data_IF_566675289067
#
_entry.id   IF_566675289067
#
_cell.length_a   1.000
_cell.length_b   1.000
_cell.length_c   1.000
_cell.angle_alpha   90.00
_cell.angle_beta   90.00
_cell.angle_gamma   90.00
#
_symmetry.space_group_name_H-M   'P 1'
#
loop_
_entity.id
_entity.type
_entity.pdbx_description
1 polymer ?
#
# COMPACT_ATOMS: atom_id res chain seq x y z
N UNK A 1 -11.99 -17.26 25.41
CA UNK A 1 -13.18 -17.80 24.95
C UNK A 1 -12.35 -18.63 23.71
N UNK A 2 -12.47 -19.79 22.98
CA UNK A 2 -11.61 -19.88 21.77
C UNK A 2 -12.73 -19.09 20.60
N UNK A 3 -12.16 -18.66 19.60
CA UNK A 3 -12.98 -18.14 18.19
C UNK A 3 -11.99 -18.32 16.63
N UNK A 4 -12.84 -18.66 15.91
CA UNK A 4 -11.81 -18.35 14.42
C UNK A 4 -12.93 -17.27 13.71
N UNK A 5 -11.99 -17.07 12.84
CA UNK A 5 -12.26 -16.17 11.70
C UNK A 5 -12.23 -16.46 10.62
N UNK A 6 -13.26 -16.76 9.83
CA UNK A 6 -13.20 -17.50 8.42
C UNK A 6 -14.00 -16.31 7.59
N UNK A 7 -12.79 -15.92 6.55
CA UNK A 7 -13.30 -14.76 5.36
C UNK A 7 -13.98 -13.62 6.13
N UNK A 8 -13.27 -13.06 7.04
CA UNK A 8 -13.38 -11.78 7.83
C UNK A 8 -14.80 -11.73 8.81
N UNK A 9 -15.36 -12.92 9.04
CA UNK A 9 -16.49 -13.53 9.68
C UNK A 9 -15.96 -14.16 11.14
N UNK A 10 -16.25 -13.96 12.12
CA UNK A 10 -15.96 -14.10 13.58
C UNK A 10 -17.20 -15.22 14.27
N UNK A 11 -16.73 -16.62 14.26
CA UNK A 11 -17.58 -17.35 15.10
C UNK A 11 -17.93 -17.06 15.94
N UNK A 12 -18.08 -16.35 17.02
CA UNK A 12 -18.55 -15.91 17.88
C UNK A 12 -19.74 -14.78 17.48
N UNK A 13 -20.18 -14.55 15.98
CA UNK A 13 -21.56 -14.11 15.90
C UNK A 13 -22.25 -14.96 15.15
N UNK A 14 -22.14 -16.07 14.91
CA UNK A 14 -23.01 -17.16 14.83
C UNK A 14 -23.59 -18.03 16.11
N UNK A 15 -25.00 -17.50 15.41
CA UNK A 15 -25.81 -18.24 17.44
C UNK A 15 -25.29 -19.43 17.74
N UNK A 16 -25.09 -19.92 18.67
CA UNK A 16 -24.77 -21.09 19.21
C UNK A 16 -23.51 -21.88 19.06
N UNK A 17 -22.90 -21.05 17.78
CA UNK A 17 -21.74 -22.03 17.50
C UNK A 17 -20.61 -21.64 18.81
N UNK A 18 -19.75 -22.72 18.99
CA UNK A 18 -18.63 -22.85 20.25
C UNK A 18 -17.74 -23.53 19.37
N UNK A 19 -16.39 -22.54 19.34
CA UNK A 19 -14.97 -23.64 19.34
C UNK A 19 -14.68 -24.40 20.28
N UNK A 20 -14.77 -25.37 20.32
CA UNK A 20 -14.44 -26.47 21.69
C UNK A 20 -12.34 -26.44 21.79
N UNK A 21 -12.30 -26.68 20.39
CA UNK A 21 -10.71 -26.65 20.55
C UNK A 21 -9.88 -26.27 19.61
N UNK A 22 -8.58 -25.66 19.75
CA UNK A 22 -8.11 -24.84 18.46
C UNK A 22 -6.90 -25.99 18.05
N UNK A 23 -6.56 -25.90 16.45
CA UNK A 23 -5.72 -26.63 16.33
C UNK A 23 -4.22 -26.20 16.84
N UNK A 24 -3.48 -27.26 17.05
CA UNK A 24 -2.10 -26.99 17.63
C UNK A 24 -1.24 -25.73 16.54
N UNK A 25 -0.38 -25.32 17.23
CA UNK A 25 1.00 -24.19 16.67
C UNK A 25 1.74 -25.25 15.68
N UNK A 26 1.82 -25.61 14.57
CA UNK A 26 2.62 -26.77 13.92
C UNK A 26 3.46 -25.94 12.73
N UNK A 27 4.62 -26.32 12.69
CA UNK A 27 5.72 -26.40 11.36
C UNK A 27 4.93 -26.99 10.10
N UNK A 28 5.21 -26.93 8.69
CA UNK A 28 5.05 -27.54 7.36
C UNK A 28 6.38 -28.32 7.53
N UNK A 29 5.90 -29.91 7.01
CA UNK A 29 6.89 -30.60 6.59
C UNK A 29 7.63 -29.89 5.30
N UNK A 30 8.87 -29.99 5.69
CA UNK A 30 9.57 -29.84 4.19
C UNK A 30 9.61 -31.17 3.67
N UNK A 31 9.75 -30.60 2.29
CA UNK A 31 10.01 -31.98 1.23
C UNK A 31 10.81 -31.39 0.63
N UNK A 32 11.27 -33.37 0.66
CA UNK A 32 13.10 -33.57 0.29
C UNK A 32 12.88 -34.70 -1.03
N UNK A 33 14.36 -34.34 -1.61
CA UNK A 33 14.52 -35.35 -2.74
C UNK A 33 15.97 -35.83 -1.95
N UNK A 34 15.82 -36.99 -1.79
CA UNK A 34 17.23 -37.84 -1.60
C UNK A 34 17.29 -38.71 -2.74
N UNK A 35 19.10 -38.42 -2.92
CA UNK A 35 19.82 -39.06 -3.75
C UNK A 35 21.04 -40.08 -3.36
N UNK A 36 21.20 -41.01 -3.21
CA UNK A 36 21.76 -41.74 -3.05
C UNK A 36 22.62 -42.42 -4.10
N UNK A 37 23.84 -41.85 -3.92
CA UNK A 37 25.01 -42.28 -5.27
C UNK A 37 26.29 -43.34 -4.76
N UNK A 38 26.40 -44.32 -5.45
CA UNK A 38 27.56 -45.07 -5.84
C UNK A 38 28.87 -44.95 -5.86
N UNK A 39 29.32 -45.61 -4.06
CA UNK A 39 30.86 -45.14 -4.19
C UNK A 39 30.83 -43.89 -3.05
N UNK A 40 29.79 -43.41 -2.62
CA UNK A 40 30.03 -42.15 -2.15
C UNK A 40 29.48 -42.58 -0.31
N UNK A 41 29.79 -42.17 0.43
CA UNK A 41 29.44 -42.15 1.82
C UNK A 41 28.24 -40.91 1.89
N UNK A 42 27.05 -41.28 2.33
CA UNK A 42 25.84 -40.79 2.68
C UNK A 42 24.92 -40.26 1.37
N UNK A 43 23.77 -39.05 1.50
CA UNK A 43 23.07 -38.79 0.79
C UNK A 43 23.04 -37.16 0.35
N UNK A 44 22.61 -36.89 -1.04
CA UNK A 44 22.10 -35.70 -1.18
C UNK A 44 20.81 -35.34 -1.24
N UNK A 45 20.85 -34.35 -0.06
CA UNK A 45 19.41 -33.73 0.21
C UNK A 45 19.34 -32.89 -1.01
N UNK A 46 17.85 -32.65 -1.63
CA UNK A 46 17.79 -31.31 -2.11
C UNK A 46 16.36 -31.26 -1.44
N UNK A 47 16.22 -29.51 -1.09
CA UNK A 47 14.68 -29.10 -0.71
C UNK A 47 14.35 -28.86 -1.91
N UNK A 48 12.11 -29.45 -1.57
CA UNK A 48 11.49 -28.69 -2.95
C UNK A 48 10.68 -28.24 -2.55
N UNK A 49 10.60 -27.87 -1.39
CA UNK A 49 9.62 -26.65 -0.59
C UNK A 49 8.92 -27.04 0.29
N UNK A 50 8.09 -26.15 1.26
CA UNK A 50 7.03 -27.21 2.06
C UNK A 50 5.71 -27.64 1.62
N UNK A 51 4.89 -28.70 2.52
CA UNK A 51 3.89 -28.90 2.14
C UNK A 51 2.70 -28.39 2.48
N UNK A 52 1.55 -28.59 2.06
CA UNK A 52 0.20 -28.00 2.73
C UNK A 52 0.35 -29.07 3.72
N UNK A 53 -0.42 -28.90 4.91
CA UNK A 53 -0.93 -30.11 6.16
C UNK A 53 -2.24 -29.64 6.68
N UNK A 54 -2.90 -30.66 7.38
CA UNK A 54 -4.09 -30.19 8.04
C UNK A 54 -4.51 -30.02 9.34
N UNK A 55 -5.28 -28.85 9.74
CA UNK A 55 -5.10 -28.42 11.43
C UNK A 55 -6.65 -29.03 11.64
N UNK A 56 -6.85 -29.49 12.26
CA UNK A 56 -8.47 -30.14 12.74
C UNK A 56 -8.40 -29.03 14.53
N UNK A 57 -9.67 -28.82 14.13
CA UNK A 57 -10.65 -27.70 15.05
C UNK A 57 -11.79 -28.59 15.51
N UNK A 58 -12.36 -28.68 16.58
CA UNK A 58 -13.60 -29.36 17.22
C UNK A 58 -14.38 -28.15 17.62
N UNK A 59 -15.46 -28.29 16.81
CA UNK A 59 -16.72 -27.52 17.20
C UNK A 59 -17.91 -28.01 17.91
N UNK A 60 -18.46 -27.04 18.58
CA UNK A 60 -19.81 -27.26 19.56
C UNK A 60 -20.96 -26.70 19.02
N UNK A 61 -22.32 -26.86 19.51
CA UNK A 61 -23.29 -26.17 19.83
C UNK A 61 -23.93 -26.33 21.03
N UNK A 62 -24.33 -24.71 21.78
CA UNK A 62 -24.63 -24.45 22.35
C UNK A 62 -25.85 -23.55 22.87
N UNK A 63 -27.18 -24.00 23.39
CA UNK A 63 -28.49 -23.19 23.75
C UNK A 63 -29.10 -22.93 22.23
N UNK A 64 -29.49 -21.76 22.10
CA UNK A 64 -30.30 -21.86 20.77
C UNK A 64 -29.34 -21.91 19.30
N UNK A 65 -29.39 -22.36 18.34
CA UNK A 65 -28.83 -22.23 17.21
C UNK A 65 -29.30 -22.01 15.93
N UNK A 66 -28.50 -22.07 15.10
CA UNK A 66 -29.42 -22.03 13.63
C UNK A 66 -28.59 -23.12 12.87
N UNK A 67 -28.83 -24.11 12.35
CA UNK A 67 -27.95 -25.32 11.68
C UNK A 67 -27.48 -24.11 9.89
N UNK A 68 -28.15 -24.02 9.27
CA UNK A 68 -27.96 -23.15 8.32
C UNK A 68 -27.05 -22.42 8.36
N UNK A 69 -27.22 -21.62 9.20
CA UNK A 69 -26.20 -20.35 9.78
C UNK A 69 -24.64 -21.11 9.78
N UNK A 70 -24.69 -22.10 10.39
CA UNK A 70 -23.35 -22.59 11.08
C UNK A 70 -23.24 -23.35 9.82
N UNK A 71 -23.80 -24.13 8.85
CA UNK A 71 -23.05 -24.43 7.42
C UNK A 71 -22.51 -23.66 6.64
N UNK A 72 -23.31 -22.33 6.66
CA UNK A 72 -23.17 -21.29 5.81
C UNK A 72 -22.05 -20.39 6.56
N UNK A 73 -21.82 -20.48 7.17
CA UNK A 73 -20.11 -19.97 8.18
C UNK A 73 -19.30 -20.90 7.75
N UNK A 74 -18.88 -22.56 7.42
CA UNK A 74 -18.11 -23.04 7.49
C UNK A 74 -17.98 -23.27 5.62
N UNK A 75 -17.48 -22.06 4.74
CA UNK A 75 -16.93 -21.78 3.27
C UNK A 75 -15.90 -22.68 3.08
N UNK A 76 -16.07 -23.39 1.64
CA UNK A 76 -15.46 -24.40 1.38
C UNK A 76 -13.48 -23.95 1.25
N UNK A 77 -13.70 -22.86 1.32
CA UNK A 77 -12.28 -22.22 1.24
C UNK A 77 -12.08 -20.70 1.40
N UNK A 78 -10.76 -20.36 1.22
CA UNK A 78 -10.75 -18.61 1.55
C UNK A 78 -9.85 -18.46 2.69
N UNK A 79 -9.56 -17.91 4.14
CA UNK A 79 -8.92 -17.05 4.86
C UNK A 79 -9.18 -17.49 5.70
N UNK A 80 -8.64 -17.95 7.03
CA UNK A 80 -8.51 -18.48 8.45
C UNK A 80 -8.01 -17.85 9.58
N UNK A 81 -8.28 -17.33 10.45
CA UNK A 81 -7.88 -16.84 11.59
C UNK A 81 -7.86 -17.90 12.83
N UNK A 82 -7.03 -18.45 13.32
CA UNK A 82 -7.15 -19.49 14.61
C UNK A 82 -7.20 -18.29 15.99
N UNK A 83 -7.71 -18.49 17.21
CA UNK A 83 -7.50 -17.18 18.29
C UNK A 83 -6.41 -17.47 19.11
N UNK A 84 -5.80 -18.48 18.64
CA UNK A 84 -4.28 -18.90 19.20
C UNK A 84 -3.33 -18.17 18.61
N UNK A 85 -2.86 -17.74 17.07
CA UNK A 85 -2.65 -17.02 16.54
C UNK A 85 -3.16 -15.53 16.10
N UNK A 86 -3.94 -14.57 16.21
CA UNK A 86 -5.24 -13.95 15.97
C UNK A 86 -4.31 -12.94 15.70
N UNK A 87 -3.18 -12.71 14.89
CA UNK A 87 -2.27 -11.72 14.36
C UNK A 87 -1.80 -12.53 12.62
N UNK A 88 -2.13 -13.86 12.54
CA UNK A 88 -1.96 -14.44 11.44
C UNK A 88 -2.88 -15.05 10.84
N UNK A 89 -3.10 -15.18 9.68
CA UNK A 89 -3.95 -15.45 8.59
C UNK A 89 -3.42 -16.53 7.96
N UNK A 90 -4.32 -17.94 7.94
CA UNK A 90 -3.79 -19.16 6.65
C UNK A 90 -4.75 -18.80 5.80
N UNK A 91 -4.34 -19.50 4.48
CA UNK A 91 -5.32 -20.03 3.47
C UNK A 91 -5.48 -20.86 3.18
N UNK A 92 -6.60 -21.26 3.17
CA UNK A 92 -7.16 -23.14 3.69
C UNK A 92 -8.11 -23.46 2.43
N UNK A 93 -8.19 -24.91 2.41
CA UNK A 93 -9.46 -25.40 2.12
C UNK A 93 -10.23 -26.02 3.13
N UNK A 94 -11.73 -26.67 3.03
CA UNK A 94 -12.39 -27.65 3.50
C UNK A 94 -12.47 -28.73 2.31
N UNK A 95 -11.53 -29.51 2.68
CA UNK A 95 -11.54 -31.07 1.68
C UNK A 95 -12.60 -31.93 2.42
N UNK A 96 -12.46 -32.27 3.69
CA UNK A 96 -13.43 -33.15 4.04
C UNK A 96 -14.89 -33.03 4.64
N UNK A 97 -15.49 -33.62 4.94
CA UNK A 97 -17.12 -33.53 5.04
C UNK A 97 -17.48 -33.32 6.45
N UNK A 98 -17.80 -32.16 6.94
CA UNK A 98 -18.02 -31.37 8.02
C UNK A 98 -19.38 -32.37 8.45
N UNK A 99 -19.37 -33.57 9.27
CA UNK A 99 -20.67 -34.11 10.07
C UNK A 99 -21.75 -33.45 11.09
N UNK A 100 -22.60 -32.74 9.85
CA UNK A 100 -23.73 -32.09 11.20
C UNK A 100 -24.50 -32.76 11.49
N UNK A 101 -24.84 -33.71 11.10
CA UNK A 101 -25.89 -34.94 11.72
C UNK A 101 -25.16 -34.90 13.20
N UNK A 102 -24.03 -35.33 12.96
CA UNK A 102 -23.06 -35.81 14.45
C UNK A 102 -23.04 -34.47 15.83
N UNK A 103 -22.92 -33.45 14.61
CA UNK A 103 -22.60 -31.94 15.58
C UNK A 103 -24.35 -31.63 16.32
N UNK A 104 -25.13 -32.01 15.80
CA UNK A 104 -26.85 -31.99 15.99
C UNK A 104 -27.10 -32.89 17.22
N UNK A 105 -26.77 -34.34 17.74
CA UNK A 105 -26.84 -35.11 17.88
C UNK A 105 -26.17 -35.47 19.00
N UNK A 106 -24.36 -35.49 19.15
CA UNK A 106 -23.70 -35.52 20.18
C UNK A 106 -22.92 -33.82 20.34
N UNK A 107 -23.71 -32.80 20.35
CA UNK A 107 -23.15 -31.51 20.30
C UNK A 107 -21.63 -31.20 20.30
N UNK A 108 -20.76 -32.19 19.19
CA UNK A 108 -19.92 -31.82 18.88
C UNK A 108 -19.59 -32.53 17.47
N UNK A 109 -18.28 -32.07 16.25
CA UNK A 109 -17.94 -32.72 15.67
C UNK A 109 -16.50 -31.81 15.19
N UNK A 110 -15.94 -32.63 14.40
CA UNK A 110 -14.60 -31.57 14.13
C UNK A 110 -14.88 -31.47 12.95
N UNK A 111 -13.66 -30.28 12.53
CA UNK A 111 -13.77 -29.23 10.99
C UNK A 111 -11.80 -29.41 10.78
N UNK A 112 -11.75 -30.11 9.49
CA UNK A 112 -10.09 -30.56 9.12
C UNK A 112 -10.29 -29.10 8.13
N UNK A 113 -9.39 -28.34 8.35
CA UNK A 113 -8.59 -27.17 7.11
C UNK A 113 -7.44 -27.73 6.32
N UNK A 114 -7.29 -27.46 5.50
CA UNK A 114 -6.30 -28.14 4.66
C UNK A 114 -5.37 -26.61 4.04
N UNK A 115 -4.53 -26.59 5.21
CA UNK A 115 -3.92 -25.15 4.68
C UNK A 115 -2.96 -25.12 4.12
N UNK A 116 -2.35 -23.96 3.52
CA UNK A 116 -0.97 -23.72 2.94
C UNK A 116 0.05 -23.31 3.91
N UNK A 117 1.42 -23.86 3.44
CA UNK A 117 2.73 -24.21 4.38
C UNK A 117 2.66 -22.62 5.28
N UNK A 118 2.40 -21.56 4.27
CA UNK A 118 2.92 -19.91 5.07
C UNK A 118 1.54 -19.45 5.46
N UNK A 119 1.68 -19.01 6.35
CA UNK A 119 1.24 -17.67 7.27
C UNK A 119 1.75 -16.32 6.93
N UNK A 120 0.43 -15.61 7.11
CA UNK A 120 0.71 -13.90 6.34
C UNK A 120 -0.26 -12.94 7.36
N UNK A 121 0.39 -11.88 7.63
CA UNK A 121 -0.33 -10.76 8.55
C UNK A 121 -1.79 -10.70 8.49
N UNK A 122 -2.55 -10.78 9.73
CA UNK A 122 -3.90 -10.64 9.93
C UNK A 122 -3.99 -8.97 9.43
N UNK A 123 -3.03 -8.68 10.05
CA UNK A 123 -3.19 -6.46 9.36
C UNK A 123 -2.83 -6.57 8.06
N UNK A 124 -3.08 -5.34 7.60
CA UNK A 124 -2.42 -5.24 5.88
C UNK A 124 -1.10 -4.67 6.17
N UNK A 125 -0.52 -4.91 5.42
CA UNK A 125 1.30 -5.45 5.17
C UNK A 125 1.81 -4.84 4.38
N UNK A 126 1.34 -3.18 4.42
CA UNK A 126 1.51 -2.30 3.17
C UNK A 126 2.24 -0.94 3.34
N UNK A 127 3.80 -1.18 2.64
CA UNK A 127 4.27 -0.27 2.63
C UNK A 127 4.37 0.68 1.66
N UNK A 128 3.96 2.15 1.89
CA UNK A 128 3.64 3.23 0.57
C UNK A 128 5.01 4.57 0.66
N UNK A 129 5.72 4.61 -0.56
CA UNK A 129 6.60 5.49 -0.77
C UNK A 129 5.83 6.31 -1.53
N UNK A 130 5.95 7.98 -1.38
CA UNK A 130 4.98 8.97 -1.99
C UNK A 130 6.05 9.96 -2.28
N UNK A 131 6.57 9.91 -3.54
CA UNK A 131 7.24 11.88 -3.90
C UNK A 131 6.83 12.80 -3.21
N UNK A 132 5.32 12.91 -3.45
CA UNK A 132 4.57 14.41 -2.83
C UNK A 132 4.68 14.59 -1.39
N UNK A 133 5.22 15.36 -0.76
CA UNK A 133 5.22 14.86 0.95
C UNK A 133 4.26 16.88 1.62
N UNK A 134 3.54 17.37 0.55
CA UNK A 134 2.56 17.81 0.48
C UNK A 134 1.52 17.61 1.70
N UNK A 135 0.99 18.30 2.21
CA UNK A 135 -0.40 17.91 3.24
C UNK A 135 -0.76 19.11 3.09
N UNK A 136 -2.06 19.49 2.22
CA UNK A 136 -2.59 20.59 2.56
C UNK A 136 -3.94 20.86 3.80
N UNK A 137 -4.25 21.69 4.27
CA UNK A 137 -5.54 21.20 5.81
C UNK A 137 -6.73 21.81 4.77
N UNK A 138 -7.69 21.39 5.34
CA UNK A 138 -8.77 21.98 5.22
C UNK A 138 -9.00 23.37 5.19
N UNK A 139 -9.45 23.90 4.65
CA UNK A 139 -9.86 25.84 4.36
C UNK A 139 -10.56 26.33 3.67
N UNK A 140 -11.33 27.09 4.28
CA UNK A 140 -12.32 28.11 3.54
C UNK A 140 -12.58 29.53 3.94
N UNK A 141 -12.03 30.62 2.48
CA UNK A 141 -12.16 31.35 2.93
C UNK A 141 -12.92 32.42 1.47
N UNK A 142 -14.00 33.50 1.50
CA UNK A 142 -13.86 34.54 0.73
C UNK A 142 -13.12 35.86 0.95
N UNK A 143 -13.08 36.80 0.19
CA UNK A 143 -11.84 37.76 0.37
C UNK A 143 -12.12 38.40 -1.28
N UNK A 144 -12.62 39.50 -1.10
CA UNK A 144 -12.92 40.86 -2.37
C UNK A 144 -13.27 40.46 -3.29
N UNK A 145 -14.36 39.41 -3.63
CA UNK A 145 -15.23 38.72 -4.36
C UNK A 145 -14.55 37.17 -5.03
N UNK A 146 -13.43 36.90 -4.01
CA UNK A 146 -13.00 35.51 -4.89
C UNK A 146 -12.84 34.66 -3.66
N UNK A 147 -13.87 33.31 -3.73
CA UNK A 147 -13.94 32.25 -2.86
C UNK A 147 -12.63 31.73 -2.65
N UNK A 148 -11.96 31.08 -1.86
CA UNK A 148 -10.93 29.97 -1.58
C UNK A 148 -11.39 28.55 -0.62
N UNK A 149 -11.53 27.37 -1.11
CA UNK A 149 -11.63 26.25 -0.23
C UNK A 149 -10.72 25.01 -0.43
N UNK A 150 -10.10 24.72 0.68
CA UNK A 150 -9.10 23.53 0.33
C UNK A 150 -10.34 22.37 1.26
N UNK A 151 -10.68 21.23 0.62
CA UNK A 151 -11.11 19.97 1.30
C UNK A 151 -10.23 18.74 0.30
N UNK A 152 -10.27 17.76 2.14
CA UNK A 152 -9.04 16.59 1.50
C UNK A 152 -7.90 17.15 0.54
N UNK A 153 -7.03 18.54 0.97
CA UNK A 153 -6.59 18.58 -0.05
C UNK A 153 -6.46 19.23 -1.25
N UNK A 154 -7.53 18.86 -2.24
CA UNK A 154 -7.89 19.45 -3.54
C UNK A 154 -8.09 20.92 -3.01
N UNK A 155 -7.61 21.91 -3.81
CA UNK A 155 -8.33 23.07 -3.95
C UNK A 155 -9.64 23.57 -4.68
N UNK A 156 -10.09 24.42 -4.43
CA UNK A 156 -11.00 24.90 -5.50
C UNK A 156 -11.04 26.75 -5.36
N UNK A 157 -11.26 27.45 -6.24
CA UNK A 157 -10.78 28.79 -6.38
C UNK A 157 -12.04 28.98 -7.32
N UNK A 158 -12.80 30.18 -7.32
CA UNK A 158 -14.09 30.81 -7.56
C UNK A 158 -14.23 32.15 -7.55
N UNK A 159 -14.97 32.87 -8.47
CA UNK A 159 -15.25 34.76 -8.40
C UNK A 159 -14.69 35.31 -9.21
N UNK A 160 -14.54 36.40 -9.36
CA UNK A 160 -14.04 37.79 -9.60
C UNK A 160 -13.37 38.70 -8.43
N UNK A 161 -12.16 39.01 -8.99
CA UNK A 161 -11.24 39.40 -7.55
C UNK A 161 -11.36 41.02 -7.96
N UNK A 162 -12.31 41.65 -7.04
CA UNK A 162 -12.40 43.57 -7.23
C UNK A 162 -11.05 44.43 -6.96
N UNK A 163 -10.26 43.49 -5.90
CA UNK A 163 -8.58 43.83 -6.05
C UNK A 163 -7.92 43.00 -6.24
N UNK A 164 -6.30 42.88 -5.97
CA UNK A 164 -5.24 41.95 -6.00
C UNK A 164 -5.64 41.85 -4.65
N UNK A 165 -5.70 40.28 -4.44
CA UNK A 165 -6.08 39.56 -3.26
C UNK A 165 -5.20 38.30 -3.06
N UNK A 166 -5.07 38.24 -1.34
CA UNK A 166 -3.90 37.18 -0.89
C UNK A 166 -5.05 36.54 -0.08
N UNK A 167 -4.59 35.11 -0.53
CA UNK A 167 -5.11 34.18 0.77
C UNK A 167 -3.46 33.37 1.19
N UNK A 168 -3.95 32.75 2.40
CA UNK A 168 -2.89 31.35 3.11
C UNK A 168 -4.02 30.43 3.22
N UNK A 169 -3.54 29.52 2.85
CA UNK A 169 -3.45 28.19 3.08
C UNK A 169 -3.19 27.09 3.62
N UNK A 170 -3.35 27.14 5.08
CA UNK A 170 -2.75 26.58 5.90
C UNK A 170 -2.16 25.11 5.41
N UNK A 171 -0.97 24.64 5.54
CA UNK A 171 -0.78 23.25 5.75
C UNK A 171 -0.14 22.33 6.64
N UNK A 172 0.16 21.56 6.56
CA UNK A 172 0.98 20.66 8.10
C UNK A 172 1.89 20.96 7.90
N UNK A 173 2.97 21.21 8.62
CA UNK A 173 4.31 21.70 8.72
C UNK A 173 5.16 20.82 8.07
N UNK A 174 5.69 21.53 7.02
CA UNK A 174 5.98 21.13 6.31
C UNK A 174 8.02 21.27 6.39
N UNK A 175 8.86 20.14 7.03
CA UNK A 175 10.02 20.58 7.49
C UNK A 175 10.85 19.75 6.18
N UNK A 176 11.58 20.72 5.02
CA UNK A 176 12.86 20.48 3.94
C UNK A 176 13.79 20.88 4.45
N UNK A 177 14.54 19.33 4.33
CA UNK A 177 16.43 20.10 4.51
C UNK A 177 17.18 20.28 3.49
N UNK A 178 18.18 20.64 3.84
CA UNK A 178 18.82 20.46 2.22
C UNK A 178 18.58 19.63 1.40
N UNK A 179 18.51 20.04 -0.37
CA UNK A 179 18.74 19.40 -0.94
C UNK A 179 17.68 19.54 -2.08
N UNK A 180 16.63 18.62 -3.33
CA UNK A 180 16.30 19.70 -4.36
C UNK A 180 14.71 18.75 -3.90
N UNK A 181 14.12 20.03 -4.85
CA UNK A 181 12.34 20.01 -4.20
C UNK A 181 11.91 20.49 -5.87
N UNK A 182 10.77 19.82 -5.57
CA UNK A 182 9.73 20.82 -6.89
C UNK A 182 8.66 20.74 -6.51
N UNK A 183 7.81 22.64 -6.14
CA UNK A 183 6.44 23.06 -5.95
C UNK A 183 5.83 22.50 -7.43
N UNK A 184 4.52 21.57 -7.37
CA UNK A 184 4.23 21.90 -8.38
C UNK A 184 2.95 22.05 -8.57
N UNK A 185 1.96 22.37 -9.42
CA UNK A 185 0.82 22.87 -9.56
C UNK A 185 0.13 22.44 -10.70
N UNK A 186 -1.04 21.28 -10.94
CA UNK A 186 -1.65 21.00 -11.77
C UNK A 186 -3.51 21.53 -11.41
N UNK A 187 -4.05 22.41 -12.52
CA UNK A 187 -5.04 22.87 -12.38
C UNK A 187 -5.94 22.53 -13.85
N UNK A 188 -7.51 22.64 -13.35
CA UNK A 188 -8.66 22.54 -14.27
C UNK A 188 -9.81 23.41 -14.22
N UNK A 189 -9.84 24.07 -15.13
CA UNK A 189 -10.63 25.01 -15.36
C UNK A 189 -10.37 26.63 -16.22
N UNK A 190 -10.86 27.68 -15.24
CA UNK A 190 -10.76 29.07 -16.27
C UNK A 190 -10.09 29.89 -15.20
N UNK A 191 -9.36 30.79 -15.74
CA UNK A 191 -8.69 31.93 -15.27
C UNK A 191 -7.50 31.81 -14.39
N UNK A 192 -6.79 30.50 -14.28
CA UNK A 192 -5.37 30.28 -13.32
C UNK A 192 -4.58 31.14 -13.63
N UNK A 193 -4.21 31.50 -14.89
CA UNK A 193 -3.18 32.52 -15.22
C UNK A 193 -3.30 33.48 -14.74
N UNK A 194 -4.28 34.28 -13.97
CA UNK A 194 -4.44 35.20 -12.75
C UNK A 194 -3.89 34.88 -11.49
N UNK A 195 -3.77 33.89 -11.62
CA UNK A 195 -3.13 33.55 -9.76
C UNK A 195 -1.64 33.02 -10.01
N UNK A 196 -1.11 32.96 -8.73
CA UNK A 196 0.18 32.73 -8.71
C UNK A 196 0.32 32.15 -7.46
N UNK A 197 1.11 30.90 -6.97
CA UNK A 197 1.12 30.19 -5.79
C UNK A 197 2.78 30.30 -5.08
N UNK A 198 3.25 30.26 -3.92
CA UNK A 198 4.33 29.97 -3.32
C UNK A 198 4.37 29.34 -2.29
N UNK A 199 5.18 28.38 -1.58
CA UNK A 199 5.39 28.12 -0.10
C UNK A 199 6.32 28.69 0.61
N UNK A 200 5.64 29.36 1.74
CA UNK A 200 6.33 30.42 2.87
C UNK A 200 6.36 29.64 4.25
N UNK A 201 7.31 30.00 5.19
CA UNK A 201 7.18 29.78 6.87
C UNK A 201 6.32 30.54 7.59
N UNK A 202 5.85 31.86 7.03
CA UNK A 202 5.30 32.75 8.47
C UNK A 202 4.39 33.86 7.41
N UNK A 203 3.20 34.32 7.73
CA UNK A 203 2.15 35.69 7.36
C UNK A 203 2.49 36.96 8.23
N UNK A 204 2.97 37.39 7.64
CA UNK A 204 3.17 38.29 6.27
C UNK A 204 4.41 37.89 5.63
N UNK A 205 5.38 37.67 5.99
CA UNK A 205 6.90 36.96 5.54
C UNK A 205 7.12 36.48 4.33
N UNK A 206 8.02 37.12 3.62
CA UNK A 206 8.40 36.38 2.30
C UNK A 206 9.52 36.27 2.61
N UNK A 207 10.54 35.74 4.04
CA UNK A 207 12.16 35.47 4.36
C UNK A 207 12.04 34.18 4.06
N UNK A 208 11.31 33.38 4.07
CA UNK A 208 11.60 32.13 3.83
C UNK A 208 10.61 31.55 2.70
N UNK A 209 10.73 31.93 1.42
CA UNK A 209 9.98 31.57 0.25
C UNK A 209 10.71 30.20 -0.48
N UNK A 210 10.18 29.03 -0.95
CA UNK A 210 10.32 28.23 -1.49
C UNK A 210 11.23 29.12 -2.92
N UNK A 211 12.34 28.48 -2.82
CA UNK A 211 12.93 28.94 -4.64
C UNK A 211 12.97 30.69 -4.66
N UNK A 212 12.66 31.39 -3.83
CA UNK A 212 12.87 32.92 -3.35
C UNK A 212 11.53 33.32 -4.83
N UNK A 213 11.28 32.65 -5.27
CA UNK A 213 10.13 33.34 -6.19
C UNK A 213 8.46 32.39 -6.51
N UNK A 214 7.36 33.16 -7.01
CA UNK A 214 6.37 31.96 -7.24
C UNK A 214 6.18 31.15 -8.20
N UNK A 215 5.20 30.74 -8.40
CA UNK A 215 4.84 30.06 -9.28
C UNK A 215 3.49 30.69 -9.77
N UNK A 216 3.78 31.28 -10.95
CA UNK A 216 2.59 31.55 -11.82
C UNK A 216 2.16 29.91 -12.20
N UNK A 217 0.55 30.11 -12.12
CA UNK A 217 -0.47 28.52 -12.92
C UNK A 217 -0.41 28.66 -14.45
N UNK A 218 -0.44 27.95 -14.73
CA UNK A 218 -1.04 27.74 -16.31
C UNK A 218 -1.97 27.41 -16.27
N UNK A 219 -3.29 27.86 -17.81
CA UNK A 219 -4.77 27.12 -18.12
C UNK A 219 -4.53 25.82 -18.05
N UNK A 220 -5.31 25.10 -17.78
CA UNK A 220 -5.21 23.66 -17.85
C UNK A 220 -4.30 22.92 -18.28
N UNK A 221 -3.53 23.03 -17.04
CA UNK A 221 -2.37 22.65 -17.22
C UNK A 221 -1.89 22.47 -16.05
N UNK A 222 -0.11 21.87 -15.78
CA UNK A 222 0.68 21.73 -14.80
C UNK A 222 1.84 23.02 -14.98
N UNK A 223 2.17 23.50 -14.03
CA UNK A 223 3.50 24.49 -13.92
C UNK A 223 4.24 24.09 -12.64
N UNK A 224 5.33 24.19 -12.85
CA UNK A 224 6.29 23.56 -11.76
C UNK A 224 7.44 24.70 -11.62
N UNK A 225 7.87 24.86 -10.58
CA UNK A 225 9.16 25.63 -9.96
C UNK A 225 10.08 24.65 -9.18
N UNK A 226 11.26 24.05 -9.53
CA UNK A 226 12.28 23.42 -8.84
C UNK A 226 13.50 24.57 -8.14
N UNK A 227 14.13 23.92 -6.83
CA UNK A 227 14.45 24.39 -5.90
C UNK A 227 15.68 23.92 -5.47
N UNK A 228 16.94 24.04 -5.34
CA UNK A 228 17.44 23.40 -4.26
C UNK A 228 17.92 24.05 -2.85
N UNK A 229 17.83 23.76 -1.85
CA UNK A 229 18.19 24.27 -0.72
C UNK A 229 19.01 24.10 -0.03
N UNK A 230 19.72 24.97 0.11
CA UNK A 230 21.27 24.88 1.11
C UNK A 230 21.12 25.08 2.39
N UNK A 231 19.74 24.85 3.40
CA UNK A 231 19.79 25.41 4.22
C UNK A 231 18.05 24.22 4.79
N UNK A 232 18.25 23.59 5.78
CA UNK A 232 16.66 23.25 6.75
C UNK A 232 15.85 24.57 6.56
N UNK A 233 14.21 24.22 6.12
CA UNK A 233 13.23 25.65 6.11
C UNK A 233 11.99 24.50 6.31
N UNK A 234 11.36 25.52 7.03
CA UNK A 234 9.52 24.97 7.58
C UNK A 234 8.69 25.60 6.43
N UNK A 235 7.67 25.16 6.44
CA UNK A 235 6.75 25.92 5.46
C UNK A 235 5.73 25.39 6.32
N UNK A 236 4.46 26.50 5.92
CA UNK A 236 3.52 26.68 7.30
C UNK A 236 2.34 27.12 6.45
N UNK A 237 2.29 27.23 4.87
CA UNK A 237 1.16 27.84 4.10
C UNK A 237 1.55 27.65 2.74
N UNK A 238 0.40 27.65 2.08
CA UNK A 238 0.29 27.86 1.02
C UNK A 238 0.00 29.32 0.21
N UNK A 239 0.75 30.22 -0.48
CA UNK A 239 0.17 31.52 -0.49
C UNK A 239 -0.50 31.59 -2.09
N UNK A 240 -1.38 32.32 -1.85
CA UNK A 240 -1.86 32.46 -3.24
C UNK A 240 -1.72 34.15 -3.71
N UNK A 241 -1.60 34.69 -4.76
CA UNK A 241 -1.73 35.86 -5.27
C UNK A 241 -2.72 36.27 -6.51
N UNK A 242 -3.70 36.64 -6.39
CA UNK A 242 -4.79 36.84 -7.32
C UNK A 242 -4.89 38.15 -8.08
N UNK A 243 -4.89 38.18 -9.24
CA UNK A 243 -4.76 39.41 -9.87
C UNK A 243 -6.13 39.90 -10.07
N UNK A 244 -6.26 41.46 -10.27
CA UNK A 244 -8.03 42.00 -10.03
C UNK A 244 -8.41 41.55 -11.47
N UNK A 245 -9.84 41.30 -11.86
CA UNK A 245 -10.70 42.06 -12.66
C UNK A 245 -10.88 40.59 -13.72
N UNK A 246 -10.15 39.21 -13.03
CA UNK A 246 -10.21 38.07 -14.28
C UNK A 246 -11.41 37.59 -13.20
N UNK A 247 -12.05 36.72 -13.81
CA UNK A 247 -13.15 36.13 -13.48
C UNK A 247 -12.26 34.57 -13.23
N UNK A 248 -12.78 33.98 -12.62
CA UNK A 248 -11.65 32.46 -12.45
C UNK A 248 -12.91 31.40 -11.45
N UNK A 249 -12.82 30.31 -12.08
CA UNK A 249 -13.55 29.35 -11.67
C UNK A 249 -12.59 27.90 -11.98
N UNK A 250 -11.93 27.55 -11.01
CA UNK A 250 -10.93 26.41 -10.95
C UNK A 250 -10.60 25.20 -10.14
N UNK A 251 -10.25 24.16 -10.08
CA UNK A 251 -9.48 22.93 -9.21
C UNK A 251 -8.10 23.24 -9.21
N UNK A 252 -7.51 23.30 -8.16
CA UNK A 252 -5.90 23.35 -8.07
C UNK A 252 -5.46 21.67 -7.77
N UNK A 253 -4.54 20.74 -7.73
CA UNK A 253 -3.97 20.48 -6.68
C UNK A 253 -2.42 20.67 -6.77
N UNK A 254 -1.70 20.86 -5.42
CA UNK A 254 -0.28 21.26 -5.67
C UNK A 254 0.55 20.27 -4.16
N UNK A 255 1.23 20.17 -5.61
CA UNK A 255 2.73 19.04 -4.82
C UNK A 255 3.99 19.72 -4.09
N UNK A 256 4.70 18.88 -3.31
CA UNK A 256 5.92 19.50 -3.05
C UNK A 256 6.31 17.97 -3.13
N UNK A 257 7.36 18.09 -4.25
CA UNK A 257 7.99 16.79 -4.96
C UNK A 257 9.27 16.22 -4.16
N UNK A 258 10.26 15.57 -3.36
CA UNK A 258 11.40 15.30 -2.79
C UNK A 258 12.09 14.51 -4.01
N UNK A 259 12.68 15.22 -4.48
CA UNK A 259 13.84 14.86 -5.60
C UNK A 259 14.91 14.01 -5.09
N UNK A 260 15.25 14.31 -3.98
CA UNK A 260 16.63 13.59 -3.07
C UNK A 260 16.34 12.00 -2.73
N UNK A 261 15.28 11.38 -3.17
CA UNK A 261 15.25 10.00 -2.51
C UNK A 261 14.99 9.33 -3.56
N UNK A 262 15.60 8.04 -3.47
CA UNK A 262 16.02 7.20 -4.82
C UNK A 262 15.83 6.06 -4.11
N UNK A 263 15.56 5.51 -2.51
CA UNK A 263 15.73 4.38 -1.95
C UNK A 263 14.37 4.34 -0.69
N UNK A 264 14.15 3.28 -0.26
CA UNK A 264 13.07 2.85 1.13
C UNK A 264 14.10 1.72 1.42
N UNK A 265 13.61 1.82 2.87
CA UNK A 265 13.68 0.28 3.51
C UNK A 265 12.55 -0.37 3.96
N UNK A 266 12.38 -1.62 3.89
CA UNK A 266 10.97 -2.04 4.35
C UNK A 266 11.46 -3.78 4.75
N UNK A 267 10.66 -3.92 6.26
CA UNK A 267 11.28 -4.81 6.76
C UNK A 267 10.57 -6.38 7.12
N UNK A 268 10.74 -7.45 6.52
CA UNK A 268 10.05 -8.19 6.49
C UNK A 268 10.21 -9.14 7.97
N UNK A 269 9.23 -9.12 8.59
CA UNK A 269 9.01 -9.65 10.19
C UNK A 269 8.73 -10.70 10.04
N UNK A 270 8.24 -11.37 9.02
CA UNK A 270 8.24 -13.41 8.92
C UNK A 270 9.88 -13.53 9.45
N UNK A 271 9.85 -14.86 9.25
CA UNK A 271 10.62 -16.08 9.65
C UNK A 271 10.97 -16.56 8.83
N UNK A 272 10.60 -15.92 7.43
CA UNK A 272 10.77 -16.56 6.13
C UNK A 272 11.00 -15.45 5.07
N UNK A 273 11.32 -15.89 4.07
CA UNK A 273 11.97 -14.78 2.59
C UNK A 273 10.41 -15.26 1.91
N UNK A 274 9.67 -14.05 1.73
CA UNK A 274 8.40 -13.26 1.03
C UNK A 274 8.42 -12.79 -0.57
N UNK A 275 7.47 -12.98 -1.24
CA UNK A 275 7.15 -12.85 -2.92
C UNK A 275 6.06 -11.91 -2.87
N UNK A 276 6.27 -10.37 -2.45
CA UNK A 276 5.72 -9.38 -2.68
C UNK A 276 4.90 -9.17 -3.73
N UNK A 277 4.00 -8.36 -3.59
CA UNK A 277 3.75 -7.43 -4.85
C UNK A 277 4.23 -6.18 -4.49
N UNK A 278 4.47 -5.40 -5.62
CA UNK A 278 4.63 -4.23 -5.33
C UNK A 278 3.68 -3.23 -6.85
N UNK A 279 3.64 -2.14 -6.62
CA UNK A 279 3.08 -1.13 -7.46
C UNK A 279 3.87 -0.09 -7.75
N UNK A 280 4.35 0.36 -8.84
CA UNK A 280 4.88 1.79 -8.87
C UNK A 280 4.16 2.59 -9.87
N UNK A 281 4.28 3.98 -8.99
CA UNK A 281 3.73 4.86 -10.39
C UNK A 281 4.69 5.55 -10.85
N UNK A 282 4.78 6.38 -11.87
CA UNK A 282 5.88 6.97 -12.45
C UNK A 282 5.70 7.43 -14.07
N UNK A 283 6.62 7.31 -15.21
CA UNK A 283 6.78 7.78 -15.96
C UNK A 283 8.10 7.03 -16.55
N UNK A 284 7.88 6.84 -18.10
CA UNK A 284 9.63 6.63 -19.00
C UNK A 284 10.04 5.16 -18.62
N UNK A 285 10.92 5.06 -18.56
CA UNK A 285 12.17 3.76 -17.97
C UNK A 285 12.17 3.65 -16.80
N UNK A 286 12.11 2.98 -15.89
CA UNK A 286 12.31 2.73 -14.20
C UNK A 286 13.22 1.90 -14.33
N UNK A 287 14.33 1.78 -13.46
CA UNK A 287 15.45 0.55 -13.39
C UNK A 287 15.03 0.12 -11.66
N UNK A 288 14.35 -1.04 -11.36
CA UNK A 288 14.47 -1.12 -9.81
C UNK A 288 15.34 -2.34 -9.31
N UNK A 289 15.75 -1.92 -8.55
CA UNK A 289 17.11 -2.59 -7.56
C UNK A 289 16.28 -3.02 -6.13
N UNK A 290 16.54 -4.52 -5.94
CA UNK A 290 16.86 -4.85 -4.43
C UNK A 290 17.84 -5.30 -4.01
N UNK A 291 18.34 -4.64 -2.80
CA UNK A 291 19.40 -4.66 -2.06
C UNK A 291 20.66 -4.67 -2.87
N UNK A 292 20.31 -3.86 -3.64
CA UNK A 292 21.72 -3.20 -4.38
C UNK A 292 22.09 -4.12 -5.94
N UNK A 293 20.74 -5.12 -6.03
CA UNK A 293 21.02 -5.55 -7.44
C UNK A 293 20.21 -5.37 -7.96
N UNK A 294 20.00 -4.85 -9.29
CA UNK A 294 18.98 -4.55 -10.31
C UNK A 294 18.11 -5.96 -10.46
N UNK A 295 16.88 -5.91 -10.84
CA UNK A 295 16.27 -6.86 -10.23
C UNK A 295 14.89 -6.91 -11.79
N UNK A 296 14.28 -5.79 -12.12
CA UNK A 296 13.72 -5.12 -13.46
C UNK A 296 14.27 -3.88 -13.76
N UNK A 297 14.22 -3.60 -15.12
CA UNK A 297 13.94 -2.44 -15.87
C UNK A 297 12.71 -2.83 -16.98
N UNK A 298 11.27 -1.38 -16.22
CA UNK A 298 10.36 -1.20 -16.26
C UNK A 298 10.36 -0.51 -17.51
N UNK A 299 9.44 -0.58 -18.63
CA UNK A 299 9.11 0.49 -19.48
C UNK A 299 7.39 0.96 -19.37
N UNK A 300 7.43 2.01 -18.73
CA UNK A 300 5.66 2.14 -18.18
C UNK A 300 5.13 3.01 -20.00
N UNK A 301 5.63 3.39 -20.42
CA UNK A 301 4.77 4.29 -21.64
C UNK A 301 3.51 4.96 -21.71
N UNK A 302 2.86 4.51 -21.93
CA UNK A 302 1.37 5.62 -21.38
C UNK A 302 0.72 5.48 -20.37
N UNK A 303 1.24 4.24 -19.80
CA UNK A 303 0.63 3.57 -18.40
C UNK A 303 1.12 4.74 -17.23
N UNK A 304 -0.07 5.06 -16.26
CA UNK A 304 0.10 5.58 -15.12
C UNK A 304 1.22 4.91 -13.77
N UNK A 305 0.53 3.79 -14.09
CA UNK A 305 1.27 2.48 -13.14
C UNK A 305 1.98 1.08 -13.29
N UNK A 306 2.57 0.07 -13.09
CA UNK A 306 2.46 -0.85 -13.38
C UNK A 306 2.34 -1.92 -11.71
N UNK A 307 1.94 -3.02 -11.36
CA UNK A 307 2.07 -3.78 -10.74
C UNK A 307 2.65 -4.90 -11.12
N UNK A 308 3.48 -5.42 -10.41
CA UNK A 308 4.17 -6.73 -10.27
C UNK A 308 3.95 -7.46 -9.42
N UNK A 309 3.43 -8.78 -9.67
CA UNK A 309 3.48 -9.82 -8.34
C UNK A 309 3.94 -11.00 -8.21
N UNK A 310 5.03 -11.15 -7.47
CA UNK A 310 6.40 -11.85 -7.66
C UNK A 310 6.09 -13.65 -7.51
N UNK A 311 5.13 -13.48 -6.75
CA UNK A 311 3.96 -14.94 -6.53
C UNK A 311 4.06 -15.78 -7.73
N UNK A 312 2.89 -14.82 -8.69
CA UNK A 312 2.08 -15.07 -10.00
C UNK A 312 3.14 -14.85 -10.71
N UNK A 313 4.60 -14.10 -10.72
CA UNK A 313 5.81 -13.99 -11.88
C UNK A 313 4.83 -13.25 -13.00
N UNK A 314 3.88 -11.93 -12.66
CA UNK A 314 2.98 -11.05 -13.55
C UNK A 314 3.18 -9.72 -13.26
N UNK A 315 3.04 -9.09 -14.51
CA UNK A 315 2.75 -7.78 -14.52
C UNK A 315 1.57 -7.06 -14.85
N UNK A 316 1.18 -6.17 -14.61
CA UNK A 316 -0.37 -5.64 -14.86
C UNK A 316 -0.61 -4.37 -14.26
N UNK A 317 -1.65 -4.05 -15.26
CA UNK A 317 -2.32 -2.39 -15.02
C UNK A 317 -3.91 -2.61 -14.98
N UNK A 318 -4.35 -2.93 -13.46
CA UNK A 318 -5.92 -3.50 -13.36
C UNK A 318 -6.12 -4.84 -13.76
N UNK A 319 -6.58 -5.13 -14.92
CA UNK A 319 -7.04 -6.19 -15.64
C UNK A 319 -6.14 -6.72 -17.10
N UNK A 320 -5.13 -5.96 -17.08
CA UNK A 320 -4.39 -5.93 -18.61
C UNK A 320 -2.54 -6.32 -18.17
N UNK A 321 -2.60 -7.65 -18.52
CA UNK A 321 -1.41 -7.98 -18.59
C UNK A 321 -0.20 -7.17 -19.55
N UNK A 322 0.52 -6.90 -18.48
CA UNK A 322 2.06 -5.67 -18.98
C UNK A 322 3.37 -6.64 -19.08
N UNK A 323 3.39 -8.02 -19.34
CA UNK A 323 4.33 -8.97 -18.86
C UNK A 323 5.67 -8.25 -19.61
N UNK A 324 4.72 -7.35 -21.01
CA UNK A 324 6.48 -6.93 -22.38
C UNK A 324 6.95 -5.92 -21.70
N UNK A 325 5.80 -5.43 -21.02
CA UNK A 325 6.70 -4.00 -19.92
C UNK A 325 7.83 -4.05 -18.96
N UNK A 326 7.86 -5.45 -18.44
CA UNK A 326 9.03 -5.79 -17.30
C UNK A 326 10.53 -6.39 -17.93
N UNK A 327 11.51 -6.30 -18.07
CA UNK A 327 12.50 -7.29 -18.60
C UNK A 327 13.09 -7.12 -16.90
N UNK A 328 13.35 -8.60 -17.15
CA UNK A 328 14.12 -9.25 -15.48
C UNK A 328 13.69 -10.68 -14.91
N UNK A 329 13.73 -11.03 -13.92
CA UNK A 329 13.43 -12.44 -13.14
C UNK A 329 12.90 -12.02 -12.57
N UNK A 330 11.55 -12.19 -12.14
CA UNK A 330 10.41 -12.55 -11.11
C UNK A 330 10.60 -12.98 -9.74
N UNK A 331 11.58 -14.20 -9.99
CA UNK A 331 12.22 -15.00 -9.42
C UNK A 331 12.84 -14.35 -8.19
N UNK A 332 13.59 -13.92 -8.82
CA UNK A 332 14.69 -12.55 -8.09
C UNK A 332 14.25 -11.45 -7.21
N UNK A 333 12.47 -11.69 -7.03
CA UNK A 333 11.76 -10.42 -6.14
C UNK A 333 11.33 -11.08 -4.86
N UNK A 334 12.32 -11.17 -4.25
CA UNK A 334 11.84 -11.77 -2.78
C UNK A 334 12.72 -11.34 -1.81
N UNK A 335 11.67 -10.91 -0.88
CA UNK A 335 12.66 -9.98 0.13
C UNK A 335 12.91 -11.13 1.35
N UNK A 336 14.09 -10.93 1.64
CA UNK A 336 14.99 -11.84 2.68
C UNK A 336 13.95 -11.50 4.03
N UNK A 337 14.30 -12.12 5.27
CA UNK A 337 13.70 -12.22 6.20
C UNK A 337 14.57 -10.61 7.20
N UNK A 338 14.00 -9.82 7.69
CA UNK A 338 14.83 -8.48 7.93
C UNK A 338 14.71 -7.56 7.00
N UNK A 339 15.38 -6.83 7.74
CA UNK A 339 15.98 -5.13 6.56
C UNK A 339 16.09 -5.38 4.85
N UNK A 340 15.21 -5.53 3.68
CA UNK A 340 15.64 -5.05 2.45
C UNK A 340 15.76 -3.59 1.90
N UNK A 341 16.28 -3.56 1.20
CA UNK A 341 16.50 -1.95 0.85
C UNK A 341 15.76 -2.18 -1.18
N UNK A 342 14.89 -1.14 -1.00
CA UNK A 342 14.44 -1.08 -2.91
C UNK A 342 15.24 0.25 -2.80
N UNK A 343 15.27 0.34 -4.06
CA UNK A 343 16.36 1.59 -4.70
C UNK A 343 15.68 1.52 -6.12
N UNK A 344 15.67 2.63 -6.71
CA UNK A 344 15.14 2.84 -8.45
C UNK A 344 16.04 3.56 -9.27
N UNK A 345 15.94 3.94 -10.04
CA UNK A 345 16.47 4.87 -11.34
C UNK A 345 15.40 5.09 -11.99
N UNK A 346 14.99 6.66 -12.59
CA UNK A 346 13.85 7.19 -13.06
C UNK A 346 12.96 7.71 -12.67
N UNK A 347 12.02 8.10 -13.34
CA UNK A 347 11.01 8.86 -12.69
C UNK A 347 9.83 8.20 -11.98
N UNK A 348 9.72 7.87 -10.82
CA UNK A 348 8.96 7.40 -9.72
C UNK A 348 8.53 8.56 -8.86
N UNK A 349 6.62 8.00 -8.98
CA UNK A 349 6.02 9.32 -8.13
C UNK A 349 5.77 9.05 -6.58
N UNK A 350 5.08 7.01 -7.29
CA UNK A 350 4.95 6.19 -5.72
C UNK A 350 5.33 4.48 -5.74
N UNK A 351 5.51 4.17 -5.00
CA UNK A 351 5.28 3.11 -4.55
C UNK A 351 4.70 1.98 -3.46
N UNK A 352 4.33 0.87 -3.74
CA UNK A 352 3.46 0.42 -3.05
C UNK A 352 3.86 -0.94 -2.64
N UNK A 353 4.29 -0.99 -1.57
CA UNK A 353 4.50 -2.81 -1.02
C UNK A 353 3.75 -3.70 -0.18
N UNK A 354 2.97 -4.48 -1.33
CA UNK A 354 1.85 -5.60 -0.02
C UNK A 354 2.59 -6.79 -0.17
N UNK A 355 1.87 -7.92 0.80
CA UNK A 355 1.40 -9.12 1.31
C UNK A 355 3.07 -9.34 1.60
N UNK A 356 4.23 -8.62 1.97
CA UNK A 356 5.61 -9.02 2.26
C UNK A 356 6.11 -9.34 3.44
N UNK A 357 5.08 -10.04 4.26
CA UNK A 357 5.40 -10.09 5.47
C UNK A 357 4.46 -12.12 5.46
N UNK A 358 5.47 -13.09 6.06
CA UNK A 358 5.06 -14.34 5.96
C UNK A 358 5.96 -15.29 6.96
N UNK A 359 5.42 -16.28 7.25
CA UNK A 359 5.79 -17.46 8.75
C UNK A 359 5.37 -18.34 7.93
N UNK A 360 6.54 -19.39 8.41
CA UNK A 360 6.53 -20.78 8.44
C UNK A 360 5.78 -21.29 9.42
#
# INVERSE_FOLDING_TARGET
>A
MNYVILNGVKSTTIKGLLIQSLPPISKPLMRTSVEEIDGRDGDIVTNLGYSAYNKQMSIGLFGDYNVDEVIQFFTSSGTVIFSNEPDKYYNYEIIDQIDFERLIRFKTATVTFHVQPFKYSAVDDVFTYDKNILSVKDFSKTLNGVTLTSINGLISISGTATSATEFYVPIYALALYAGNFTLKATTEGTGESACSIRLIGDVPSNADSFGGTYLALQNDGSASLSATLTASKTFNYVWFYITSGTAIDFTLNVEVLDNNVSSFSIINHGNTQSKPTITIYGSGTIDLSLNGTQIFSIELGDAEYITIDSAQMNAYQGDILMNRSVIGDYSNFVLQTGTNIISWTGDVSKIEVADYTRWI
#
